data_IF_554732786291
#
_entry.id   IF_554732786291
#
_cell.length_a   1.000
_cell.length_b   1.000
_cell.length_c   1.000
_cell.angle_alpha   90.00
_cell.angle_beta   90.00
_cell.angle_gamma   90.00
#
_symmetry.space_group_name_H-M   'P 1'
#
loop_
_entity.id
_entity.type
_entity.pdbx_description
1 polymer ?
#
# COMPACT_ATOMS: atom_id res chain seq x y z
N UNK A 1 0.43 16.74 -21.90
CA UNK A 1 -0.41 15.57 -21.55
C UNK A 1 -1.65 15.91 -21.18
N UNK A 2 -2.24 15.13 -21.44
CA UNK A 2 -4.12 15.67 -21.17
C UNK A 2 -4.53 14.91 -19.55
N UNK A 3 -5.22 15.09 -19.32
CA UNK A 3 -5.55 14.44 -17.67
C UNK A 3 -5.92 13.10 -18.04
N UNK A 4 -6.41 12.54 -18.80
CA UNK A 4 -6.88 11.42 -19.43
C UNK A 4 -5.21 10.92 -19.95
N UNK A 5 -4.81 11.04 -20.95
CA UNK A 5 -3.42 9.99 -21.01
C UNK A 5 -2.44 10.31 -19.84
N UNK A 6 -2.89 10.84 -19.28
CA UNK A 6 -1.56 10.79 -17.53
C UNK A 6 -2.48 9.67 -16.98
N UNK A 7 -3.94 9.59 -16.53
CA UNK A 7 -4.56 8.98 -15.84
C UNK A 7 -4.12 7.13 -16.64
N UNK A 8 -4.65 7.08 -18.00
CA UNK A 8 -4.71 6.15 -18.91
C UNK A 8 -2.72 4.94 -18.43
N UNK A 9 -1.30 6.30 -18.72
CA UNK A 9 -0.38 5.98 -18.48
C UNK A 9 -0.05 5.52 -17.23
N UNK A 10 -0.48 6.02 -15.85
CA UNK A 10 -0.22 5.75 -14.47
C UNK A 10 -1.36 4.43 -14.66
N UNK A 11 -2.74 4.26 -14.89
CA UNK A 11 -3.46 2.65 -15.03
C UNK A 11 -2.27 1.70 -15.48
N UNK A 12 -1.22 2.22 -16.46
CA UNK A 12 -0.79 1.19 -17.34
C UNK A 12 -0.11 0.51 -16.18
N UNK A 13 0.95 1.19 -15.71
CA UNK A 13 1.94 1.28 -15.16
C UNK A 13 1.72 0.10 -13.37
N UNK A 14 0.57 0.88 -13.36
CA UNK A 14 0.37 0.40 -12.00
C UNK A 14 -0.14 -1.08 -12.37
N UNK A 15 -1.10 -1.59 -13.41
CA UNK A 15 -1.21 -3.03 -13.86
C UNK A 15 -0.05 -3.73 -13.92
N UNK A 16 0.79 -3.16 -14.35
CA UNK A 16 2.39 -3.79 -14.73
C UNK A 16 3.01 -3.91 -13.69
N UNK A 17 2.75 -3.25 -12.54
CA UNK A 17 3.41 -3.70 -11.36
C UNK A 17 2.74 -4.87 -10.45
N UNK A 18 1.41 -4.32 -10.73
CA UNK A 18 0.66 -5.75 -10.26
C UNK A 18 0.69 -7.11 -10.56
N UNK A 19 0.86 -7.84 -12.05
CA UNK A 19 1.50 -8.13 -13.00
C UNK A 19 2.50 -9.25 -12.91
N UNK A 20 3.36 -8.55 -12.54
CA UNK A 20 4.97 -8.75 -12.22
C UNK A 20 5.18 -10.35 -11.51
N UNK A 21 6.27 -10.73 -12.27
CA UNK A 21 6.66 -12.27 -10.93
C UNK A 21 7.65 -11.29 -9.87
N UNK A 22 7.08 -11.56 -8.56
CA UNK A 22 7.87 -10.55 -7.04
C UNK A 22 7.56 -11.73 -6.00
N UNK A 23 9.20 -12.54 -5.84
CA UNK A 23 9.28 -13.24 -5.10
C UNK A 23 10.10 -12.40 -3.91
N UNK A 24 9.84 -10.82 -3.74
CA UNK A 24 10.87 -10.26 -2.78
C UNK A 24 10.30 -10.07 -1.32
N UNK A 25 10.62 -9.18 -0.05
CA UNK A 25 10.07 -8.79 0.38
C UNK A 25 8.22 -7.93 0.40
N UNK A 26 7.45 -8.03 0.87
CA UNK A 26 6.07 -6.89 0.49
C UNK A 26 6.24 -5.48 0.40
N UNK A 27 7.09 -5.36 1.15
CA UNK A 27 7.51 -3.66 1.51
C UNK A 27 7.79 -3.14 0.83
N UNK A 28 9.42 -4.13 -0.58
CA UNK A 28 9.50 -3.58 -1.66
C UNK A 28 8.87 -4.18 -2.79
N UNK A 29 7.90 -4.19 -3.07
CA UNK A 29 6.56 -4.35 -3.81
C UNK A 29 6.74 -3.54 -4.86
N UNK A 30 7.07 -3.66 -5.94
CA UNK A 30 6.95 -2.29 -7.11
C UNK A 30 5.88 -1.40 -7.25
N UNK A 31 4.42 -1.75 -7.01
CA UNK A 31 3.30 -1.66 -6.73
C UNK A 31 3.02 -0.66 -5.71
N UNK A 32 3.86 0.08 -4.81
CA UNK A 32 4.39 0.62 -3.34
C UNK A 32 4.48 2.09 -3.80
N UNK A 33 6.10 1.86 -4.75
CA UNK A 33 6.89 2.88 -5.11
C UNK A 33 5.44 3.64 -6.17
N UNK A 34 5.19 3.05 -7.40
CA UNK A 34 4.38 3.36 -8.17
C UNK A 34 3.35 3.86 -7.59
N UNK A 35 2.51 3.31 -7.16
CA UNK A 35 1.20 3.87 -6.13
C UNK A 35 1.42 5.31 -5.17
N UNK A 36 2.77 4.93 -4.56
CA UNK A 36 3.43 6.29 -3.88
C UNK A 36 3.04 7.73 -4.40
N UNK A 37 4.50 7.49 -6.15
CA UNK A 37 4.75 8.76 -6.81
C UNK A 37 3.40 9.06 -7.50
N UNK A 38 2.43 8.49 -7.93
CA UNK A 38 1.07 8.49 -8.80
C UNK A 38 0.05 9.34 -7.58
N UNK A 39 -0.01 8.91 -5.96
CA UNK A 39 -0.29 9.71 -5.20
C UNK A 39 0.32 11.45 -4.98
N UNK A 40 1.99 11.78 -5.20
CA UNK A 40 2.37 12.88 -4.99
C UNK A 40 2.17 13.10 -6.36
N UNK A 41 2.21 13.30 -7.69
CA UNK A 41 1.59 13.71 -8.66
C UNK A 41 0.40 14.47 -8.92
N UNK A 42 -0.50 13.36 -7.91
CA UNK A 42 -1.80 14.29 -7.73
C UNK A 42 -1.98 15.15 -7.26
N UNK A 43 -1.28 16.09 -6.52
CA UNK A 43 -0.63 17.26 -6.20
C UNK A 43 -0.83 18.49 -7.26
N UNK A 44 0.11 18.03 -8.43
CA UNK A 44 0.09 18.49 -9.78
C UNK A 44 -0.57 18.47 -10.89
N UNK A 45 -1.54 17.78 -11.17
CA UNK A 45 -2.80 17.01 -12.32
C UNK A 45 -2.62 17.87 -13.78
N UNK A 46 -2.64 19.41 -12.95
CA UNK A 46 -2.72 19.79 -14.33
C UNK A 46 -1.10 20.02 -15.28
N UNK A 47 -0.29 19.74 -14.11
CA UNK A 47 0.79 19.79 -15.28
C UNK A 47 2.31 18.82 -14.02
N UNK A 48 1.71 17.62 -14.62
CA UNK A 48 2.49 16.61 -14.18
C UNK A 48 3.87 16.61 -14.09
N UNK A 49 4.79 16.00 -12.90
CA UNK A 49 6.25 16.47 -13.15
C UNK A 49 6.54 15.13 -14.53
N UNK A 50 7.63 15.73 -14.94
CA UNK A 50 8.11 14.55 -16.48
C UNK A 50 9.22 13.95 -15.37
N UNK A 51 9.72 14.47 -14.63
CA UNK A 51 10.88 13.71 -14.24
C UNK A 51 10.40 12.35 -12.81
N UNK A 52 9.10 12.90 -12.49
CA UNK A 52 9.10 11.58 -11.50
C UNK A 52 8.04 10.83 -12.96
N UNK A 53 7.73 11.21 -14.00
CA UNK A 53 6.82 10.27 -14.78
C UNK A 53 8.05 9.32 -15.40
N UNK A 54 9.23 9.62 -15.63
CA UNK A 54 10.15 9.53 -16.22
C UNK A 54 10.90 8.29 -15.46
N UNK A 55 10.88 8.73 -14.32
CA UNK A 55 10.80 7.70 -13.37
C UNK A 55 10.23 6.10 -12.94
N UNK A 56 8.92 6.99 -12.99
CA UNK A 56 7.84 5.35 -12.87
C UNK A 56 8.32 4.68 -14.15
N UNK A 57 8.07 5.18 -15.62
CA UNK A 57 8.49 4.68 -17.10
C UNK A 57 9.69 3.53 -16.59
N UNK A 58 10.70 4.12 -16.06
CA UNK A 58 11.68 3.56 -16.36
C UNK A 58 11.94 2.46 -14.86
N UNK A 59 11.47 2.60 -13.98
CA UNK A 59 10.93 1.29 -12.69
C UNK A 59 10.08 0.50 -13.27
N UNK A 60 9.46 0.73 -14.31
CA UNK A 60 8.32 -0.25 -14.88
C UNK A 60 9.10 -1.36 -15.78
N UNK A 61 9.97 -1.21 -16.66
CA UNK A 61 11.17 -1.35 -17.24
C UNK A 61 11.52 -2.31 -16.76
N UNK A 62 11.44 -2.77 -15.22
CA UNK A 62 12.19 -3.74 -14.87
C UNK A 62 11.27 -5.05 -14.77
N UNK A 63 9.98 -4.53 -14.94
CA UNK A 63 8.69 -5.93 -14.82
C UNK A 63 7.94 -6.32 -16.22
N UNK A 64 8.59 -6.49 -17.46
CA UNK A 64 8.38 -6.71 -18.39
C UNK A 64 7.81 -8.45 -18.74
N UNK A 65 7.97 -8.99 -17.66
CA UNK A 65 7.48 -10.26 -17.99
C UNK A 65 6.15 -10.67 -16.86
N UNK A 66 4.78 -10.68 -17.59
CA UNK A 66 3.87 -10.67 -16.56
C UNK A 66 3.40 -11.94 -16.80
N UNK A 67 2.83 -12.31 -15.22
CA UNK A 67 2.65 -13.73 -14.81
C UNK A 67 1.28 -14.34 -15.79
N UNK A 68 1.59 -15.63 -15.98
CA UNK A 68 0.59 -16.28 -16.16
C UNK A 68 -0.45 -16.45 -15.78
N UNK A 69 -1.06 -15.72 -15.04
CA UNK A 69 -2.18 -16.31 -14.09
C UNK A 69 -3.05 -16.78 -14.21
N UNK A 70 -3.86 -16.72 -15.85
CA UNK A 70 -4.61 -17.17 -16.68
C UNK A 70 -4.65 -19.14 -16.84
N UNK A 71 -3.28 -19.53 -16.17
CA UNK A 71 -3.65 -20.71 -15.93
C UNK A 71 -4.46 -21.38 -15.06
N UNK A 72 -4.92 -21.04 -13.75
CA UNK A 72 -5.61 -21.34 -12.82
C UNK A 72 -7.02 -21.16 -13.11
N UNK A 73 -7.60 -20.12 -14.51
CA UNK A 73 -9.15 -20.34 -14.54
C UNK A 73 -9.39 -21.23 -15.68
N UNK A 74 -8.46 -21.64 -15.89
CA UNK A 74 -8.64 -22.62 -17.02
C UNK A 74 -9.01 -23.95 -17.07
N UNK A 75 -8.30 -24.53 -15.71
CA UNK A 75 -8.55 -26.13 -15.12
C UNK A 75 -9.84 -26.03 -13.93
N UNK A 76 -10.48 -25.06 -14.06
CA UNK A 76 -12.12 -25.25 -13.51
C UNK A 76 -13.05 -25.12 -14.40
N UNK A 77 -13.76 -26.73 -14.03
CA UNK A 77 -14.73 -26.83 -14.91
C UNK A 77 -16.07 -26.34 -14.45
N UNK A 78 -17.42 -26.25 -15.26
CA UNK A 78 -18.49 -25.53 -15.05
C UNK A 78 -19.20 -26.19 -14.23
N UNK A 79 -19.27 -27.34 -13.88
CA UNK A 79 -19.53 -28.04 -12.42
C UNK A 79 -19.01 -27.66 -11.31
N UNK A 80 -17.52 -27.32 -11.33
CA UNK A 80 -17.32 -26.72 -9.84
C UNK A 80 -17.36 -25.43 -9.68
N UNK A 81 -18.03 -24.76 -10.92
CA UNK A 81 -18.66 -23.38 -10.54
C UNK A 81 -19.91 -23.50 -10.12
N UNK A 82 -20.91 -24.62 -10.40
CA UNK A 82 -22.28 -24.37 -9.32
C UNK A 82 -21.99 -24.95 -8.34
N UNK A 83 -21.06 -25.69 -7.61
CA UNK A 83 -20.98 -26.05 -5.92
C UNK A 83 -20.76 -24.85 -5.20
N UNK A 84 -21.10 -25.32 -4.12
CA UNK A 84 -21.46 -24.17 -2.79
C UNK A 84 -20.03 -23.64 -2.77
N UNK A 85 -19.77 -22.39 -2.62
CA UNK A 85 -18.00 -22.35 -2.26
C UNK A 85 -17.98 -21.27 -0.40
N UNK A 86 -17.52 -21.75 0.27
CA UNK A 86 -17.58 -21.00 0.88
C UNK A 86 -16.13 -20.38 1.49
N UNK A 87 -16.33 -18.97 1.66
CA UNK A 87 -15.18 -17.98 1.68
C UNK A 87 -14.20 -18.49 3.21
N UNK A 88 -14.71 -19.05 3.94
CA UNK A 88 -13.79 -19.41 5.20
C UNK A 88 -12.89 -20.90 4.76
N UNK A 89 -13.27 -21.56 3.63
CA UNK A 89 -12.53 -22.74 3.00
C UNK A 89 -11.14 -22.00 1.88
N UNK A 90 -11.69 -20.90 1.52
CA UNK A 90 -10.42 -19.93 1.21
C UNK A 90 -9.22 -19.53 2.06
N UNK A 91 -10.02 -18.69 3.15
CA UNK A 91 -9.25 -18.16 4.32
C UNK A 91 -8.28 -19.52 5.01
N UNK A 92 -9.02 -20.76 5.32
CA UNK A 92 -8.66 -22.04 5.89
C UNK A 92 -7.09 -22.42 5.16
N UNK A 93 -7.65 -22.57 3.71
CA UNK A 93 -6.32 -22.54 3.10
C UNK A 93 -5.27 -21.95 2.91
N UNK A 94 -5.28 -20.99 2.91
CA UNK A 94 -4.59 -19.50 2.44
C UNK A 94 -3.98 -19.91 4.24
N UNK A 95 -4.38 -20.03 5.50
CA UNK A 95 -3.85 -19.86 6.91
C UNK A 95 -2.95 -21.18 6.91
N UNK A 96 -2.98 -22.32 6.36
CA UNK A 96 -2.60 -24.03 5.85
C UNK A 96 -1.40 -23.95 5.27
N UNK A 97 -1.52 -22.53 4.18
CA UNK A 97 -0.24 -22.70 3.42
C UNK A 97 -0.27 -23.36 2.44
N UNK A 98 -1.42 -24.16 1.93
CA UNK A 98 -1.74 -25.12 0.75
C UNK A 98 -2.32 -24.26 -0.10
N UNK A 99 -1.08 -23.88 -1.29
CA UNK A 99 -1.39 -23.03 -2.52
C UNK A 99 -2.35 -23.88 -3.73
N UNK A 100 -1.90 -25.25 -4.12
CA UNK A 100 -3.16 -25.37 -4.20
C UNK A 100 -4.56 -25.53 -4.53
N UNK A 101 -5.11 -25.54 -2.81
CA UNK A 101 -6.05 -25.82 -2.81
C UNK A 101 -6.81 -24.42 -2.76
N UNK A 102 -5.73 -23.14 -2.02
CA UNK A 102 -5.85 -21.49 -2.42
C UNK A 102 -5.96 -21.64 -3.70
N UNK A 103 -5.45 -21.56 -4.84
CA UNK A 103 -5.60 -21.45 -6.12
C UNK A 103 -6.91 -21.82 -6.76
N UNK A 104 -7.09 -23.09 -6.32
CA UNK A 104 -8.14 -23.71 -6.61
C UNK A 104 -9.76 -23.12 -6.33
N UNK A 105 -9.89 -23.13 -4.49
CA UNK A 105 -10.90 -21.84 -4.00
C UNK A 105 -10.67 -20.48 -4.32
N UNK A 106 -9.34 -19.63 -4.60
CA UNK A 106 -10.01 -18.23 -5.55
C UNK A 106 -10.85 -18.55 -6.71
N UNK A 107 -10.01 -19.31 -7.84
CA UNK A 107 -10.68 -19.69 -8.92
C UNK A 107 -12.27 -19.79 -8.88
N UNK A 108 -12.35 -21.09 -8.06
CA UNK A 108 -13.83 -20.71 -8.18
C UNK A 108 -14.37 -19.66 -7.62
N UNK A 109 -14.51 -18.87 -6.68
CA UNK A 109 -14.84 -18.22 -5.71
C UNK A 109 -14.77 -17.04 -6.95
N UNK A 110 -13.81 -16.85 -7.80
CA UNK A 110 -13.98 -15.77 -8.55
C UNK A 110 -14.70 -15.59 -9.68
N UNK A 111 -14.82 -16.65 -10.68
CA UNK A 111 -15.84 -17.11 -11.06
C UNK A 111 -17.34 -17.37 -11.32
N UNK A 112 -17.61 -17.66 -9.63
CA UNK A 112 -19.00 -17.79 -9.37
C UNK A 112 -19.23 -16.48 -8.97
N UNK A 113 -18.44 -15.60 -8.72
CA UNK A 113 -18.69 -13.90 -8.15
C UNK A 113 -18.85 -13.63 -9.25
N UNK A 114 -18.87 -13.88 -10.38
CA UNK A 114 -18.75 -12.76 -11.55
C UNK A 114 -17.50 -11.67 -11.70
N UNK A 115 -16.26 -12.06 -11.33
CA UNK A 115 -14.96 -11.32 -11.18
C UNK A 115 -14.61 -9.99 -9.77
N UNK A 116 -16.61 -10.84 -8.97
CA UNK A 116 -16.27 -9.31 -7.35
C UNK A 116 -15.03 -9.33 -7.30
N UNK A 117 -14.66 -7.22 -7.24
CA UNK A 117 -13.64 -7.26 -6.43
C UNK A 117 -13.33 -7.01 -4.98
N UNK A 118 -14.54 -7.90 -4.22
CA UNK A 118 -14.69 -7.94 -2.88
C UNK A 118 -13.95 -9.04 -2.30
N UNK A 119 -13.55 -10.06 -2.80
CA UNK A 119 -12.77 -10.94 -2.67
C UNK A 119 -11.21 -10.43 -2.08
N UNK A 120 -10.83 -9.08 -2.83
CA UNK A 120 -9.50 -8.48 -3.01
C UNK A 120 -9.21 -7.98 -1.19
N UNK A 121 -10.66 -7.57 -0.23
CA UNK A 121 -10.46 -7.14 0.81
C UNK A 121 -10.47 -8.56 1.93
N UNK A 122 -11.13 -9.73 1.58
CA UNK A 122 -10.94 -11.25 2.31
C UNK A 122 -9.36 -11.37 2.38
N UNK A 123 -8.80 -11.02 1.13
CA UNK A 123 -7.21 -11.41 0.81
C UNK A 123 -6.83 -10.35 1.68
N UNK A 124 -6.63 -9.15 1.75
CA UNK A 124 -6.33 -8.43 2.55
C UNK A 124 -6.37 -8.17 3.72
N UNK A 125 -7.02 -8.72 4.54
CA UNK A 125 -7.49 -9.17 6.02
C UNK A 125 -6.54 -10.00 6.04
N UNK A 126 -6.44 -11.18 5.63
CA UNK A 126 -5.29 -12.33 5.56
C UNK A 126 -4.30 -11.58 5.61
N UNK A 127 -3.88 -10.73 4.97
CA UNK A 127 -2.55 -10.35 4.52
C UNK A 127 -1.83 -9.72 5.87
N UNK A 128 -2.99 -8.63 6.42
CA UNK A 128 -2.69 -7.88 7.76
C UNK A 128 -2.56 -8.54 9.08
N UNK A 129 -2.75 -9.59 9.19
CA UNK A 129 -2.13 -10.81 10.48
C UNK A 129 -0.68 -10.69 10.25
N UNK A 130 0.10 -10.11 9.26
CA UNK A 130 1.36 -9.73 9.47
C UNK A 130 1.39 -8.01 9.29
N UNK A 131 0.96 -7.40 10.01
CA UNK A 131 1.14 -6.00 10.00
C UNK A 131 2.46 -5.76 9.60
N UNK A 132 3.46 -6.01 9.96
CA UNK A 132 5.06 -5.51 9.72
C UNK A 132 5.65 -5.52 8.43
N UNK A 133 4.98 -6.63 7.84
CA UNK A 133 5.74 -6.90 6.97
C UNK A 133 4.58 -6.86 5.95
N UNK A 134 3.66 -6.37 5.89
CA UNK A 134 2.02 -6.40 4.86
C UNK A 134 1.44 -5.13 4.75
N UNK A 135 1.13 -4.29 6.06
CA UNK A 135 0.44 -3.10 5.86
C UNK A 135 0.88 -2.40 4.47
N UNK A 136 2.11 -1.87 4.86
CA UNK A 136 2.50 -0.59 3.68
C UNK A 136 2.11 -1.20 2.01
N UNK A 137 2.33 -2.94 1.81
CA UNK A 137 1.70 -3.47 0.41
C UNK A 137 0.33 -3.40 0.58
N UNK A 138 -0.61 -3.57 1.44
CA UNK A 138 -1.65 -3.98 1.42
C UNK A 138 -2.41 -2.34 1.07
N UNK A 139 -1.91 -1.55 2.04
CA UNK A 139 -2.77 -0.03 1.44
C UNK A 139 -2.65 0.26 0.02
N UNK A 140 -0.99 0.15 -0.39
CA UNK A 140 -1.10 0.44 -1.74
C UNK A 140 -1.55 0.24 -2.72
N UNK A 141 -1.92 -1.78 -2.44
CA UNK A 141 -2.31 -2.50 -3.29
C UNK A 141 -3.64 -2.05 -3.35
N UNK A 142 -4.75 -2.19 -2.12
CA UNK A 142 -6.33 -1.46 -2.40
C UNK A 142 -6.04 -0.41 -3.07
N UNK A 143 -5.74 0.69 -2.94
CA UNK A 143 -5.22 2.25 -3.29
C UNK A 143 -5.02 2.02 -5.02
N UNK A 144 -3.86 1.42 -5.50
CA UNK A 144 -3.97 1.23 -6.67
C UNK A 144 -5.39 0.28 -8.00
N UNK A 145 -5.64 -0.79 -7.03
CA UNK A 145 -6.97 -0.86 -7.63
C UNK A 145 -7.38 0.13 -7.85
N UNK A 146 -8.34 0.63 -6.46
CA UNK A 146 -9.28 1.77 -6.56
C UNK A 146 -8.73 2.54 -7.72
N UNK A 147 -7.91 2.99 -7.59
CA UNK A 147 -7.75 4.03 -8.93
C UNK A 147 -7.85 3.54 -10.46
N UNK A 148 -7.95 2.44 -10.91
CA UNK A 148 -8.37 2.08 -12.03
C UNK A 148 -9.11 0.53 -12.01
N UNK A 149 -10.42 0.95 -11.49
CA UNK A 149 -11.24 -0.24 -11.12
C UNK A 149 -11.41 -0.94 -12.21
N UNK A 150 -11.54 -2.30 -12.79
CA UNK A 150 -11.62 -2.51 -13.61
C UNK A 150 -11.75 -4.39 -13.65
N UNK A 151 -12.64 -4.61 -13.60
CA UNK A 151 -13.84 -6.18 -13.61
C UNK A 151 -12.29 -7.23 -14.13
N UNK A 152 -11.95 -6.94 -15.09
CA UNK A 152 -11.13 -7.96 -16.00
C UNK A 152 -9.43 -7.93 -15.68
N UNK A 153 -8.99 -6.43 -14.38
CA UNK A 153 -7.59 -6.38 -13.65
C UNK A 153 -7.83 -7.14 -12.69
N UNK A 154 -9.26 -7.48 -11.87
CA UNK A 154 -9.50 -8.70 -10.22
C UNK A 154 -8.42 -9.46 -10.40
N UNK A 155 -8.90 -10.54 -11.32
CA UNK A 155 -7.52 -11.79 -10.99
C UNK A 155 -6.49 -11.33 -11.18
N UNK A 156 -5.84 -10.05 -11.64
CA UNK A 156 -4.12 -9.68 -11.52
C UNK A 156 -3.81 -9.53 -10.24
N UNK A 157 -5.04 -8.76 -9.37
CA UNK A 157 -4.72 -8.35 -8.55
C UNK A 157 -4.75 -9.18 -7.48
N UNK A 158 -5.65 -10.46 -7.56
CA UNK A 158 -6.08 -11.76 -6.90
C UNK A 158 -4.50 -11.78 -7.13
N UNK A 159 -4.09 -12.32 -7.86
CA UNK A 159 -3.18 -13.03 -7.82
C UNK A 159 -1.56 -12.52 -7.60
N UNK A 160 -1.58 -10.99 -7.40
CA UNK A 160 -0.82 -10.38 -6.62
C UNK A 160 -0.37 -10.23 -5.26
N UNK A 161 -1.51 -10.45 -4.41
CA UNK A 161 -1.64 -10.44 -3.14
C UNK A 161 -1.42 -11.81 -2.59
N UNK A 162 -1.66 -12.99 -3.66
CA UNK A 162 -1.39 -14.84 -3.44
C UNK A 162 -0.03 -14.93 -3.26
N UNK A 163 0.32 -14.02 -4.52
CA UNK A 163 2.07 -14.35 -4.19
C UNK A 163 2.54 -14.13 -2.75
N UNK A 164 2.24 -12.75 -2.26
CA UNK A 164 2.93 -12.07 -1.64
C UNK A 164 2.44 -13.01 0.26
N UNK A 165 0.87 -13.67 0.09
CA UNK A 165 0.86 -14.20 1.26
C UNK A 165 1.50 -15.82 0.90
N UNK A 166 2.26 -15.98 0.18
CA UNK A 166 2.75 -17.44 -0.32
C UNK A 166 4.10 -17.50 0.09
N UNK A 167 4.39 -16.21 0.23
CA UNK A 167 6.26 -15.47 0.18
C UNK A 167 6.80 -16.24 1.80
N UNK A 168 6.18 -16.22 2.47
CA UNK A 168 6.38 -16.62 3.99
C UNK A 168 4.87 -17.04 4.72
N UNK A 169 4.80 -18.02 5.56
CA UNK A 169 4.10 -18.94 6.45
C UNK A 169 3.39 -17.55 7.15
N UNK A 170 2.02 -17.48 7.15
CA UNK A 170 0.92 -16.62 7.70
C UNK A 170 0.57 -16.63 9.81
N UNK A 171 1.25 -15.64 10.27
CA UNK A 171 0.54 -15.52 11.37
C UNK A 171 -0.39 -16.29 11.82
N UNK A 172 -0.71 -16.78 13.17
CA UNK A 172 -3.03 -17.08 13.41
C UNK A 172 -3.41 -15.28 13.41
N UNK A 173 -4.90 -15.04 13.18
CA UNK A 173 -5.58 -14.15 13.50
C UNK A 173 -5.36 -13.70 14.57
N UNK A 174 -5.36 -12.31 14.96
CA UNK A 174 -5.06 -12.02 16.36
C UNK A 174 -6.43 -11.59 17.23
N UNK A 175 -6.04 -11.76 18.52
CA UNK A 175 -7.59 -11.17 19.26
C UNK A 175 -8.01 -10.10 18.80
N UNK A 176 -9.62 -9.77 19.19
CA UNK A 176 -9.62 -8.38 18.72
C UNK A 176 -9.45 -7.47 20.06
N UNK A 177 -8.85 -6.73 19.67
CA UNK A 177 -8.48 -5.62 20.84
C UNK A 177 -8.75 -4.11 20.63
N UNK A 178 -8.89 -3.02 21.38
CA UNK A 178 -9.38 -2.21 21.28
C UNK A 178 -7.80 -1.48 20.83
N UNK A 179 -7.58 -0.41 20.59
CA UNK A 179 -6.60 0.76 20.11
C UNK A 179 -7.16 1.81 21.09
N UNK A 180 -5.51 1.07 22.79
CA UNK A 180 -5.41 1.81 23.57
C UNK A 180 -5.13 3.38 23.41
N UNK A 181 -4.56 4.03 22.43
CA UNK A 181 -4.24 5.51 22.13
C UNK A 181 -4.89 5.75 21.35
N UNK A 182 -5.79 6.29 20.99
CA UNK A 182 -6.29 6.85 19.76
C UNK A 182 -6.16 7.99 18.97
N UNK A 183 -4.32 8.99 19.52
CA UNK A 183 -4.69 10.16 19.15
C UNK A 183 -3.07 9.32 18.46
N UNK A 184 -3.34 9.98 16.89
CA UNK A 184 -2.49 9.57 15.71
C UNK A 184 -1.03 10.59 16.12
N UNK A 185 -1.35 11.68 16.74
CA UNK A 185 0.14 12.52 16.96
C UNK A 185 0.81 11.99 18.05
N UNK A 186 0.30 11.11 19.04
CA UNK A 186 1.15 10.30 20.04
C UNK A 186 2.00 9.21 19.12
N UNK A 187 1.49 8.75 18.58
CA UNK A 187 1.68 7.61 17.60
C UNK A 187 3.14 8.18 16.76
N UNK A 188 2.79 9.50 15.86
CA UNK A 188 3.70 10.36 15.18
C UNK A 188 5.04 10.16 15.66
N UNK A 189 4.95 11.21 16.46
CA UNK A 189 5.81 12.07 17.77
C UNK A 189 6.87 10.87 17.95
N UNK A 190 6.37 9.62 18.20
CA UNK A 190 7.26 8.69 18.61
C UNK A 190 7.75 7.62 18.04
N UNK A 191 7.45 7.72 16.16
CA UNK A 191 8.14 6.59 15.48
C UNK A 191 9.26 7.37 14.94
N UNK A 192 10.44 6.84 14.74
CA UNK A 192 11.68 7.26 14.76
C UNK A 192 12.21 7.05 13.20
N UNK A 193 11.79 5.27 13.50
CA UNK A 193 12.67 4.65 12.06
C UNK A 193 11.46 4.52 10.54
N UNK A 194 11.80 5.14 9.65
CA UNK A 194 11.44 5.26 8.44
C UNK A 194 10.05 4.15 8.12
N UNK A 195 10.63 2.64 8.25
CA UNK A 195 9.39 1.27 8.22
C UNK A 195 8.66 1.56 9.52
N UNK A 196 8.46 2.13 10.13
CA UNK A 196 7.45 2.13 11.82
C UNK A 196 6.59 3.62 11.22
N UNK A 197 7.31 4.42 10.48
CA UNK A 197 6.40 5.74 9.87
C UNK A 197 5.58 4.74 8.52
N UNK A 198 6.07 4.08 8.45
CA UNK A 198 5.35 3.76 6.68
C UNK A 198 4.37 2.68 7.12
N UNK A 199 4.70 2.14 8.32
CA UNK A 199 3.71 1.06 8.44
C UNK A 199 2.41 2.41 9.36
N UNK A 200 2.77 2.88 10.25
CA UNK A 200 1.92 3.74 10.80
C UNK A 200 1.12 4.34 9.98
N UNK A 201 1.54 5.22 9.06
CA UNK A 201 0.70 5.61 7.97
C UNK A 201 -0.19 4.86 6.96
N UNK A 202 -0.16 3.91 6.53
CA UNK A 202 -0.52 2.85 5.90
C UNK A 202 -1.57 2.10 6.66
N UNK A 203 -1.36 1.72 7.99
CA UNK A 203 -2.13 1.54 8.97
C UNK A 203 -3.59 2.51 9.48
N UNK A 204 -2.93 3.52 9.45
CA UNK A 204 -4.48 4.91 9.74
C UNK A 204 -5.00 4.94 8.63
N UNK A 205 -4.58 5.13 7.43
CA UNK A 205 -5.23 5.47 6.18
C UNK A 205 -6.29 4.02 5.41
N UNK A 206 -6.17 2.77 6.14
CA UNK A 206 -6.87 1.80 6.27
C UNK A 206 -7.62 1.86 7.26
N UNK A 207 -8.11 1.91 8.28
CA UNK A 207 -8.69 2.62 9.41
C UNK A 207 -9.74 3.53 9.44
N UNK A 208 -9.56 4.20 8.22
CA UNK A 208 -9.69 5.90 8.15
C UNK A 208 -10.86 5.44 6.59
N UNK A 209 -10.60 4.57 5.89
CA UNK A 209 -11.52 3.74 4.45
C UNK A 209 -12.64 3.24 4.41
N UNK A 210 -13.52 3.17 3.56
CA UNK A 210 -15.05 2.74 3.89
C UNK A 210 -14.78 1.26 3.16
N UNK A 211 -14.08 0.35 3.98
CA UNK A 211 -13.87 -1.27 3.78
C UNK A 211 -14.81 -2.28 4.22
N UNK A 212 -15.88 -2.91 3.32
CA UNK A 212 -17.06 -3.65 4.12
C UNK A 212 -16.09 -4.85 5.02
N UNK A 213 -14.74 -5.40 4.67
CA UNK A 213 -13.88 -6.39 5.77
C UNK A 213 -13.10 -5.29 7.16
N UNK A 214 -13.77 -3.94 7.10
CA UNK A 214 -13.29 -2.92 8.40
C UNK A 214 -13.06 -3.52 9.33
N UNK A 215 -13.76 -4.42 10.13
CA UNK A 215 -13.71 -5.14 11.25
C UNK A 215 -12.52 -5.85 11.70
N UNK A 216 -12.10 -6.71 10.43
CA UNK A 216 -11.20 -7.37 10.35
C UNK A 216 -9.61 -6.84 10.33
N UNK A 217 -9.52 -5.34 9.69
CA UNK A 217 -8.64 -4.61 9.47
C UNK A 217 -8.23 -3.98 10.50
N UNK A 218 -9.92 -3.23 11.53
CA UNK A 218 -9.27 -2.97 13.05
C UNK A 218 -8.93 -3.83 14.07
N UNK A 219 -9.30 -5.06 13.57
CA UNK A 219 -8.78 -6.48 14.82
C UNK A 219 -6.99 -6.35 14.43
N UNK A 220 -6.71 -6.64 13.54
CA UNK A 220 -5.17 -6.64 13.21
C UNK A 220 -4.97 -5.29 13.59
N UNK A 221 -4.51 -4.34 13.00
CA UNK A 221 -4.20 -2.89 13.31
C UNK A 221 -4.08 -2.65 14.82
N UNK A 222 -5.27 -2.96 15.58
CA UNK A 222 -5.36 -2.47 16.90
C UNK A 222 -4.47 -3.19 17.96
N UNK A 223 -4.26 -4.77 17.35
CA UNK A 223 -3.27 -5.40 18.31
C UNK A 223 -1.73 -4.84 17.58
N UNK A 224 -1.35 -5.20 16.23
CA UNK A 224 -0.08 -4.12 16.25
C UNK A 224 0.20 -2.62 17.34
N UNK A 225 -1.24 -1.94 17.15
CA UNK A 225 -0.45 -0.52 17.78
C UNK A 225 -0.74 -0.65 18.92
N UNK A 226 -1.39 -1.47 19.58
CA UNK A 226 -1.12 -2.00 21.23
C UNK A 226 0.46 -2.47 21.56
N UNK A 227 0.93 -3.36 20.67
CA UNK A 227 2.16 -3.87 21.10
C UNK A 227 3.31 -3.33 20.44
N UNK A 228 2.99 -1.85 19.23
CA UNK A 228 4.31 -1.25 19.48
C UNK A 228 3.85 0.07 20.24
N UNK A 229 3.10 0.34 21.13
CA UNK A 229 3.63 1.30 22.31
C UNK A 229 4.59 1.49 23.15
N UNK A 230 5.73 0.93 23.11
CA UNK A 230 6.95 0.74 23.60
C UNK A 230 7.73 1.93 22.78
N UNK A 231 7.71 3.09 22.41
CA UNK A 231 8.37 4.23 21.98
C UNK A 231 8.88 5.15 23.02
N UNK A 232 10.01 4.87 23.38
CA UNK A 232 10.68 5.31 24.58
C UNK A 232 11.42 6.57 24.37
N UNK A 233 11.44 7.35 22.80
CA UNK A 233 11.90 8.69 22.80
C UNK A 233 11.09 9.63 22.01
N UNK A 234 10.40 10.59 22.36
CA UNK A 234 9.67 11.57 21.55
C UNK A 234 10.85 12.38 20.56
N UNK A 235 10.50 12.38 19.62
CA UNK A 235 11.39 13.30 18.38
C UNK A 235 11.33 14.72 18.72
N UNK A 236 12.39 15.38 19.64
CA UNK A 236 12.19 17.03 19.80
C UNK A 236 13.23 17.49 19.13
N UNK A 237 13.31 17.37 17.69
CA UNK A 237 13.74 18.18 16.58
C UNK A 237 13.03 18.37 15.55
N UNK A 238 13.09 19.92 15.82
CA UNK A 238 12.27 21.00 14.73
C UNK A 238 13.26 21.97 14.02
N UNK A 239 12.24 22.01 12.31
CA UNK A 239 12.58 22.88 11.39
C UNK A 239 11.92 23.55 10.98
N UNK A 240 12.11 24.81 10.13
CA UNK A 240 10.97 25.44 9.99
C UNK A 240 9.96 24.83 8.95
N UNK A 241 8.34 24.93 9.66
CA UNK A 241 7.82 24.20 8.76
C UNK A 241 6.63 25.34 7.71
N UNK A 242 6.77 26.33 7.06
CA UNK A 242 6.77 27.83 6.66
C UNK A 242 6.34 26.75 5.23
N UNK A 243 7.35 26.28 4.20
CA UNK A 243 6.90 25.52 3.31
C UNK A 243 5.34 24.04 3.73
N UNK A 244 5.21 23.68 4.42
CA UNK A 244 4.24 22.71 4.92
C UNK A 244 3.12 23.64 5.10
N UNK A 245 3.05 24.74 6.05
CA UNK A 245 2.10 25.51 6.17
C UNK A 245 1.33 25.88 4.87
N UNK A 246 2.75 26.74 3.81
CA UNK A 246 2.28 26.77 2.40
C UNK A 246 1.54 25.94 2.16
N UNK A 247 1.98 25.10 1.70
CA UNK A 247 1.50 23.46 1.09
C UNK A 247 0.18 23.45 1.73
N UNK A 248 -0.27 23.34 2.99
CA UNK A 248 -1.55 23.20 3.44
C UNK A 248 -2.31 24.15 3.15
N UNK A 249 -2.14 25.38 3.46
CA UNK A 249 -2.98 26.60 2.91
C UNK A 249 -3.33 26.74 1.09
N UNK A 250 -2.33 26.07 0.08
CA UNK A 250 -2.64 26.73 -1.18
C UNK A 250 -2.15 25.30 -2.40
N UNK A 251 -1.90 24.04 -1.74
CA UNK A 251 -1.37 22.72 -2.08
C UNK A 251 -0.62 22.70 -3.34
N UNK A 252 0.10 23.47 -2.56
CA UNK A 252 2.02 23.98 -3.66
C UNK A 252 2.18 22.12 -3.90
N UNK A 253 2.90 22.34 -4.63
CA UNK A 253 3.84 21.73 -5.29
C UNK A 253 5.24 20.68 -4.11
N UNK A 254 4.87 21.05 -3.58
CA UNK A 254 6.14 20.97 -2.25
C UNK A 254 7.00 19.80 -2.16
N UNK A 255 5.76 18.45 -2.21
CA UNK A 255 6.25 17.10 -2.59
C UNK A 255 6.37 16.55 -3.56
N UNK A 256 6.28 17.30 -4.55
CA UNK A 256 6.42 17.10 -6.13
C UNK A 256 8.22 17.78 -6.37
N UNK A 257 8.46 18.23 -5.91
CA UNK A 257 10.06 19.13 -5.73
C UNK A 257 10.77 18.00 -4.80
N UNK A 258 10.52 17.72 -3.77
CA UNK A 258 10.74 16.85 -2.57
C UNK A 258 11.09 15.69 -3.14
N UNK A 259 10.11 15.15 -3.88
CA UNK A 259 10.31 13.99 -4.72
C UNK A 259 11.14 13.67 -6.02
N UNK A 260 11.11 14.48 -6.79
CA UNK A 260 11.89 14.92 -7.66
C UNK A 260 13.75 15.35 -7.41
N UNK A 261 13.75 15.98 -6.13
CA UNK A 261 14.82 15.42 -5.56
C UNK A 261 15.88 14.61 -4.96
N UNK A 262 14.49 13.46 -4.50
CA UNK A 262 15.21 12.47 -3.84
C UNK A 262 15.50 11.49 -5.21
N UNK A 263 14.96 11.51 -6.24
CA UNK A 263 15.08 11.04 -7.49
C UNK A 263 16.72 10.96 -7.79
N UNK A 264 16.55 12.85 -8.11
CA UNK A 264 18.53 12.82 -8.37
C UNK A 264 19.26 12.49 -7.48
N UNK A 265 19.16 12.10 -6.40
CA UNK A 265 20.24 11.86 -5.04
C UNK A 265 20.80 10.28 -5.34
N UNK A 266 20.04 9.56 -6.11
CA UNK A 266 20.37 8.12 -6.65
C UNK A 266 20.21 6.93 -5.52
N UNK A 267 19.89 7.65 -4.25
CA UNK A 267 20.34 6.52 -2.78
C UNK A 267 19.07 6.73 -1.82
N UNK A 268 19.15 5.05 -1.88
CA UNK A 268 17.89 4.63 -1.74
C UNK A 268 16.69 5.13 -1.74
N UNK A 269 16.39 5.64 -2.49
CA UNK A 269 15.38 6.52 -3.95
C UNK A 269 13.93 5.73 -3.24
N UNK A 270 13.90 4.29 -3.48
CA UNK A 270 12.83 3.72 -3.56
C UNK A 270 12.00 4.12 -1.90
N UNK A 271 12.85 3.39 -0.65
CA UNK A 271 12.49 3.69 0.68
C UNK A 271 12.70 5.29 0.70
N UNK A 272 12.59 6.39 0.28
CA UNK A 272 12.91 7.63 0.59
C UNK A 272 11.51 8.00 0.02
N UNK A 273 11.01 7.97 -0.83
CA UNK A 273 9.91 8.11 -1.31
C UNK A 273 8.52 7.56 -1.32
N UNK A 274 8.54 6.15 -0.45
CA UNK A 274 7.96 5.73 0.42
C UNK A 274 7.55 6.28 1.61
N UNK A 275 8.40 6.92 2.21
CA UNK A 275 8.55 7.48 3.36
C UNK A 275 7.60 8.73 3.28
N UNK A 276 8.49 9.68 1.85
CA UNK A 276 7.64 10.92 1.76
C UNK A 276 6.47 10.89 1.51
N UNK A 277 5.57 9.71 0.43
CA UNK A 277 4.19 9.53 0.63
C UNK A 277 3.90 9.40 1.67
N UNK A 278 4.15 8.76 3.41
CA UNK A 278 3.82 8.92 4.37
C UNK A 278 3.82 10.07 5.30
N UNK A 279 4.92 11.07 4.54
CA UNK A 279 5.09 12.13 5.82
C UNK A 279 3.52 13.01 5.09
N UNK A 280 3.74 12.93 3.70
CA UNK A 280 2.72 13.64 2.91
C UNK A 280 1.18 13.68 3.85
N UNK A 281 0.91 12.37 4.01
CA UNK A 281 -0.11 12.23 5.15
C UNK A 281 -0.19 12.93 6.38
N UNK A 282 0.72 12.43 6.78
CA UNK A 282 0.73 13.18 8.14
C UNK A 282 0.44 14.59 8.22
N UNK A 283 1.09 15.51 7.38
CA UNK A 283 1.23 17.11 6.90
C UNK A 283 -0.48 17.50 6.79
N UNK A 284 -1.92 16.27 6.65
CA UNK A 284 -2.89 17.17 6.39
C UNK A 284 -3.90 16.26 7.86
N UNK A 285 -3.00 15.35 8.80
CA UNK A 285 -4.08 14.46 10.02
C UNK A 285 -3.36 14.96 11.10
N UNK A 286 -1.80 15.36 11.32
CA UNK A 286 -0.99 15.37 12.75
C UNK A 286 -1.59 17.24 12.69
N UNK A 287 -1.24 17.51 13.87
CA UNK A 287 -1.87 18.84 14.86
C UNK A 287 -0.81 20.01 13.80
N UNK A 288 -1.09 20.64 13.76
CA UNK A 288 -0.30 21.74 12.92
C UNK A 288 1.23 22.29 14.17
N UNK A 289 0.79 22.02 15.73
CA UNK A 289 1.66 22.43 16.41
C UNK A 289 3.24 21.26 16.39
N UNK A 290 2.68 20.20 15.64
CA UNK A 290 3.71 18.74 15.40
C UNK A 290 4.35 18.97 13.91
N UNK A 291 3.82 20.14 13.08
CA UNK A 291 4.80 20.73 11.85
C UNK A 291 6.36 20.92 11.78
N UNK A 292 6.53 21.42 12.89
CA UNK A 292 8.28 21.27 12.87
C UNK A 292 9.10 19.92 12.72
N UNK A 293 8.15 18.85 13.62
CA UNK A 293 8.57 17.81 13.80
C UNK A 293 8.86 17.39 12.37
N UNK A 294 7.77 17.41 11.95
CA UNK A 294 7.49 16.31 10.49
C UNK A 294 8.79 17.34 9.48
N UNK A 295 8.56 18.79 9.31
CA UNK A 295 9.41 19.42 8.58
C UNK A 295 10.65 18.63 8.79
N UNK A 296 11.42 18.62 10.22
CA UNK A 296 12.78 17.96 10.67
C UNK A 296 12.86 16.54 10.17
N UNK A 297 11.47 15.54 9.66
CA UNK A 297 11.50 14.24 9.27
C UNK A 297 12.25 14.27 7.78
N UNK A 298 11.33 15.16 6.85
CA UNK A 298 11.69 15.77 5.45
C UNK A 298 13.17 15.95 5.24
N UNK A 299 13.47 17.19 6.00
CA UNK A 299 15.20 17.22 5.46
C UNK A 299 15.83 15.96 6.07
N UNK A 300 15.49 15.00 7.39
CA UNK A 300 16.33 13.88 7.47
C UNK A 300 16.52 13.45 6.40
N UNK A 301 15.04 13.33 5.49
CA UNK A 301 15.27 12.09 4.27
C UNK A 301 15.83 12.83 2.62
N UNK A 302 16.22 14.02 3.38
CA UNK A 302 17.23 15.01 2.09
C UNK A 302 18.58 14.51 2.50
N UNK A 303 18.89 14.65 3.55
CA UNK A 303 20.08 14.78 4.59
C UNK A 303 20.72 13.33 4.08
N UNK A 304 20.45 11.89 3.90
CA UNK A 304 21.32 10.59 3.89
C UNK A 304 21.99 10.90 2.66
N UNK A 305 23.08 11.59 2.33
CA UNK A 305 24.25 11.81 1.30
C UNK A 305 25.57 11.64 1.89
#
# INVERSE_FOLDING_TARGET
>A
MSISSLEKSLSAYILNTASCIYNGNAKNHPIIVTNALKNILGDVRSSPSKKILDYINNHNQNFIQPRNDKIHLKNISKEEIGLTIFISDLEDACQKGDYDKTQKGLARTYLASDGSPAILQNLAEIALQNIEENVIFVYHYLRAFAFSPDKEKVWIFLQCIIQILFNKKLPNPHPNEKIKEADINKYFLNCNRLNELNNLSASWRLLESEYTRLPGFRREISYWANKSTAFDSINDKEKDPDDLKLYLRNQTDYYVKVAEHIIESDTDTVERLITLESLRYFTKRIDKNHLPILAYKIHSLLDNQ
#
